data_IF_377985014459
#
_entry.id   IF_377985014459
#
_cell.length_a   1.000
_cell.length_b   1.000
_cell.length_c   1.000
_cell.angle_alpha   90.00
_cell.angle_beta   90.00
_cell.angle_gamma   90.00
#
_symmetry.space_group_name_H-M   'P 1'
#
loop_
_entity.id
_entity.type
_entity.pdbx_description
1 polymer ?
#
# COMPACT_ATOMS: atom_id res chain seq x y z
N UNK A 1 -8.36 3.13 -9.99
CA UNK A 1 -7.06 2.70 -9.21
C UNK A 1 -6.26 3.80 -9.59
N UNK A 2 -5.09 4.39 -9.26
CA UNK A 2 -4.27 5.73 -9.18
C UNK A 2 -2.93 5.78 -8.47
N UNK A 3 -1.68 5.75 -9.33
CA UNK A 3 -0.93 5.43 -9.21
C UNK A 3 0.02 4.06 -8.69
N UNK A 4 -0.37 2.98 -9.21
CA UNK A 4 -0.53 1.93 -8.72
C UNK A 4 0.99 1.49 -9.13
N UNK A 5 1.11 0.40 -8.07
CA UNK A 5 3.03 -0.29 -7.75
C UNK A 5 2.84 -1.48 -7.85
N UNK A 6 4.04 -2.07 -8.66
CA UNK A 6 4.25 -3.50 -7.86
C UNK A 6 3.34 -4.62 -8.23
N UNK A 7 2.82 -4.66 -10.17
CA UNK A 7 1.66 -5.59 -10.44
C UNK A 7 2.21 -7.15 -10.36
N UNK A 8 1.43 -8.21 -9.47
CA UNK A 8 1.96 -9.46 -9.42
C UNK A 8 0.61 -9.93 -9.55
N UNK A 9 1.22 -11.50 -10.24
CA UNK A 9 -0.27 -12.64 -9.96
C UNK A 9 0.02 -13.32 -8.55
N UNK A 10 -1.08 -13.46 -7.96
CA UNK A 10 -1.43 -14.90 -6.80
C UNK A 10 -1.36 -15.87 -6.99
N UNK A 11 -1.04 -16.89 -6.04
CA UNK A 11 -1.54 -18.42 -6.61
C UNK A 11 -2.30 -19.15 -7.87
N UNK A 12 -3.35 -17.91 -7.02
CA UNK A 12 -4.92 -18.27 -8.06
C UNK A 12 -4.90 -17.73 -9.07
N UNK A 13 -4.01 -17.02 -9.43
CA UNK A 13 -3.99 -16.25 -10.74
C UNK A 13 -4.74 -14.88 -11.25
N UNK A 14 -4.75 -14.42 -9.60
CA UNK A 14 -5.75 -12.69 -9.59
C UNK A 14 -4.69 -12.21 -10.01
N UNK A 15 -5.03 -10.64 -10.05
CA UNK A 15 -4.26 -9.19 -10.20
C UNK A 15 -3.74 -8.93 -9.13
N UNK A 16 -3.04 -8.84 -7.94
CA UNK A 16 -2.47 -8.12 -7.03
C UNK A 16 -1.78 -7.25 -7.23
N UNK A 17 -2.06 -5.78 -6.88
CA UNK A 17 -1.48 -4.50 -6.76
C UNK A 17 -1.36 -3.74 -5.42
N UNK A 18 -0.68 -2.66 -5.48
CA UNK A 18 -0.40 -1.76 -4.46
C UNK A 18 -0.71 -0.41 -4.88
N UNK A 19 -2.24 0.31 -4.95
CA UNK A 19 -2.36 1.53 -5.28
C UNK A 19 -2.35 2.80 -4.23
N UNK A 20 -1.13 3.76 -4.41
CA UNK A 20 -1.02 5.10 -3.79
C UNK A 20 -2.38 5.83 -3.64
N UNK A 21 -2.98 5.85 -4.67
CA UNK A 21 -4.20 6.71 -5.11
C UNK A 21 -3.76 8.10 -4.74
N UNK A 22 -3.09 8.29 -5.26
CA UNK A 22 -2.68 9.55 -5.15
C UNK A 22 -3.36 10.36 -6.11
N UNK A 23 -4.04 12.16 -5.71
CA UNK A 23 -4.75 12.53 -6.58
C UNK A 23 -5.53 12.16 -7.53
N UNK A 24 -6.48 11.43 -6.96
CA UNK A 24 -7.81 10.39 -7.28
C UNK A 24 -8.45 11.72 -8.14
N UNK A 25 -8.93 11.73 -9.30
CA UNK A 25 -9.92 12.61 -10.37
C UNK A 25 -10.40 11.83 -11.44
N UNK A 26 -11.27 12.18 -11.56
CA UNK A 26 -12.20 12.07 -12.96
C UNK A 26 -11.29 12.99 -13.59
N UNK A 27 -11.27 12.05 -14.80
CA UNK A 27 -11.03 13.50 -16.02
C UNK A 27 -11.73 14.40 -16.37
N UNK A 28 -10.89 15.96 -16.26
CA UNK A 28 -11.59 17.08 -16.14
C UNK A 28 -12.04 17.23 -14.90
N UNK A 29 -12.36 17.00 -13.58
CA UNK A 29 -12.41 17.04 -12.44
C UNK A 29 -11.61 17.45 -12.15
N UNK A 30 -11.13 18.17 -10.68
CA UNK A 30 -10.40 18.71 -9.51
C UNK A 30 -9.68 17.16 -8.65
N UNK A 31 -8.84 17.14 -8.55
CA UNK A 31 -8.24 15.76 -7.82
C UNK A 31 -8.89 16.36 -6.49
N UNK A 32 -9.31 14.82 -5.34
CA UNK A 32 -10.23 14.73 -4.44
C UNK A 32 -8.97 14.61 -3.26
N UNK A 33 -9.38 15.53 -2.22
CA UNK A 33 -8.81 15.74 -1.27
C UNK A 33 -8.03 14.66 -0.61
N UNK A 34 -6.86 14.45 -0.08
CA UNK A 34 -6.31 13.55 0.07
C UNK A 34 -6.73 12.75 1.39
N UNK A 35 -7.25 13.02 2.14
CA UNK A 35 -8.05 12.09 3.36
C UNK A 35 -8.75 11.51 2.97
N UNK A 36 -9.46 11.40 1.47
CA UNK A 36 -10.44 10.60 0.78
C UNK A 36 -9.53 9.77 0.31
N UNK A 37 -8.49 9.57 -0.20
CA UNK A 37 -7.77 8.97 -0.92
C UNK A 37 -6.37 7.47 -0.12
N UNK A 38 -6.89 6.92 0.65
CA UNK A 38 -6.13 6.45 1.12
C UNK A 38 -5.42 4.97 0.47
N UNK A 39 -4.16 4.77 0.78
CA UNK A 39 -3.31 3.63 -0.30
C UNK A 39 -3.54 3.04 0.07
N UNK A 40 -3.69 1.68 -0.47
CA UNK A 40 -4.14 0.28 -0.23
C UNK A 40 -3.59 -0.72 -1.43
N UNK A 41 -3.94 -2.17 -0.81
CA UNK A 41 -3.28 -3.27 -1.16
C UNK A 41 -4.75 -3.91 -2.45
N UNK A 42 -4.98 -4.32 -3.43
CA UNK A 42 -6.14 -4.82 -3.96
C UNK A 42 -5.76 -6.01 -4.96
N UNK A 43 -6.62 -6.98 -4.95
CA UNK A 43 -6.73 -8.39 -5.77
C UNK A 43 -7.61 -8.21 -6.25
N UNK A 44 -7.96 -8.56 -7.95
CA UNK A 44 -8.87 -8.45 -8.84
C UNK A 44 -8.80 -9.76 -9.43
N UNK A 45 -10.05 -10.63 -9.85
CA UNK A 45 -10.23 -11.92 -10.45
C UNK A 45 -10.20 -11.35 -11.57
N UNK A 46 -9.70 -11.46 -12.56
CA UNK A 46 -9.90 -11.40 -14.33
C UNK A 46 -10.76 -12.35 -14.90
N UNK A 47 -11.47 -12.08 -15.71
CA UNK A 47 -12.56 -13.28 -16.54
C UNK A 47 -12.10 -12.73 -17.86
N UNK A 48 -10.95 -13.27 -18.66
CA UNK A 48 -10.90 -12.48 -19.82
C UNK A 48 -11.86 -13.03 -21.27
N UNK A 49 -13.07 -13.74 -20.58
CA UNK A 49 -13.44 -14.71 -21.67
C UNK A 49 -15.02 -14.01 -21.52
N UNK A 50 -15.47 -13.56 -20.43
CA UNK A 50 -16.94 -13.04 -20.36
C UNK A 50 -16.19 -11.08 -20.05
N UNK A 51 -15.17 -10.88 -20.20
CA UNK A 51 -14.18 -9.43 -20.01
C UNK A 51 -14.92 -8.85 -18.43
N UNK A 52 -14.38 -9.67 -17.64
CA UNK A 52 -15.09 -9.29 -16.27
C UNK A 52 -14.22 -9.02 -15.06
N UNK A 53 -14.28 -7.73 -14.26
CA UNK A 53 -13.20 -7.91 -13.33
C UNK A 53 -13.83 -7.71 -12.06
N UNK A 54 -13.81 -8.52 -11.27
CA UNK A 54 -13.96 -8.25 -9.87
C UNK A 54 -13.31 -8.28 -8.65
N UNK A 55 -13.41 -7.31 -7.82
CA UNK A 55 -12.37 -6.83 -6.50
C UNK A 55 -12.72 -8.11 -5.43
N UNK A 56 -11.60 -8.86 -4.86
CA UNK A 56 -11.62 -10.27 -4.52
C UNK A 56 -11.53 -10.01 -2.76
N UNK A 57 -10.40 -9.22 -3.20
CA UNK A 57 -9.90 -8.74 -1.33
C UNK A 57 -9.16 -6.94 -1.74
N UNK A 58 -9.24 -6.62 -0.52
CA UNK A 58 -8.31 -5.20 -0.43
C UNK A 58 -8.02 -5.22 1.14
N UNK A 59 -7.12 -4.18 1.32
CA UNK A 59 -7.29 -3.64 3.02
C UNK A 59 -7.34 -2.63 2.62
N UNK A 60 -8.52 -1.92 2.02
CA UNK A 60 -9.59 -0.69 2.89
C UNK A 60 -10.96 -1.93 3.59
N UNK A 61 -10.84 -3.02 3.47
CA UNK A 61 -11.74 -3.75 4.12
C UNK A 61 -11.29 -4.34 5.11
N UNK A 62 -10.05 -3.67 5.85
CA UNK A 62 -9.24 -4.63 7.31
C UNK A 62 -9.16 -3.84 8.30
N UNK A 63 -9.36 -4.18 9.12
CA UNK A 63 -9.19 -3.65 10.55
C UNK A 63 -8.13 -2.66 11.27
N UNK A 64 -7.22 -2.27 10.42
CA UNK A 64 -6.44 -1.60 10.36
C UNK A 64 -6.70 -0.16 9.96
N UNK A 65 -6.35 0.72 10.77
CA UNK A 65 -6.39 2.59 10.65
C UNK A 65 -6.04 2.91 8.53
N UNK A 66 -7.11 3.69 8.29
CA UNK A 66 -6.37 3.70 6.54
C UNK A 66 -4.70 4.79 6.70
N UNK A 67 -4.33 4.61 5.70
CA UNK A 67 -3.02 5.24 5.61
C UNK A 67 -2.80 6.28 4.28
N UNK A 68 -1.97 7.20 4.45
CA UNK A 68 -1.21 7.60 2.84
C UNK A 68 -0.27 7.90 2.52
N UNK A 69 0.21 6.57 1.72
CA UNK A 69 1.54 6.30 0.94
C UNK A 69 1.73 7.29 -0.32
N UNK A 70 2.44 8.74 -0.12
CA UNK A 70 2.58 9.33 -1.15
C UNK A 70 3.68 9.05 -2.55
N UNK A 71 4.31 7.30 -2.48
CA UNK A 71 4.79 6.93 -3.26
C UNK A 71 5.46 5.80 -3.27
N UNK A 72 5.81 4.88 -4.01
CA UNK A 72 6.52 3.35 -3.67
C UNK A 72 5.43 2.70 -3.32
N UNK A 73 5.97 1.44 -2.83
CA UNK A 73 4.70 0.42 -1.93
C UNK A 73 5.01 -0.71 -3.01
N UNK A 74 4.80 -2.11 -2.18
CA UNK A 74 4.84 -3.53 -2.84
C UNK A 74 3.84 -4.10 -2.39
N UNK A 75 2.95 -4.88 -3.08
CA UNK A 75 2.29 -6.14 -2.50
C UNK A 75 2.62 -7.72 -3.00
N UNK A 76 2.40 -8.17 -2.21
CA UNK A 76 2.75 -9.69 -1.97
C UNK A 76 2.23 -10.82 -1.82
N UNK A 77 1.75 -11.87 -2.45
CA UNK A 77 1.66 -12.97 -1.80
C UNK A 77 2.63 -13.88 -1.13
N UNK A 78 2.20 -14.21 0.25
CA UNK A 78 3.40 -15.39 0.76
C UNK A 78 3.20 -16.48 0.66
N UNK A 79 3.85 -17.54 0.08
CA UNK A 79 3.79 -18.75 -0.33
C UNK A 79 3.38 -19.75 0.13
N UNK A 80 4.04 -19.42 1.64
CA UNK A 80 3.91 -20.32 3.01
C UNK A 80 2.95 -20.77 3.60
N UNK A 81 2.27 -19.46 4.02
CA UNK A 81 0.91 -19.47 4.43
C UNK A 81 -0.32 -19.02 3.58
N UNK A 82 -0.18 -18.26 2.34
CA UNK A 82 -1.57 -17.47 1.44
C UNK A 82 -1.73 -15.96 2.15
N UNK A 83 -0.98 -15.64 3.25
CA UNK A 83 -0.94 -14.56 3.59
C UNK A 83 -0.66 -13.26 2.47
N UNK A 84 -0.89 -11.88 2.88
CA UNK A 84 -0.58 -10.87 1.64
C UNK A 84 0.25 -9.81 2.36
N UNK A 85 1.97 -9.74 2.14
CA UNK A 85 2.66 -8.61 2.84
C UNK A 85 2.61 -7.20 1.58
N UNK A 86 2.26 -6.43 2.63
CA UNK A 86 2.22 -4.86 2.29
C UNK A 86 3.24 -4.10 2.75
N UNK A 87 3.90 -3.44 1.42
CA UNK A 87 4.78 -2.35 2.21
C UNK A 87 4.42 -0.71 1.84
N UNK A 88 4.28 -0.52 2.67
CA UNK A 88 3.61 1.21 2.55
C UNK A 88 4.88 2.09 2.31
N UNK A 89 5.30 2.44 1.22
CA UNK A 89 6.49 2.72 0.85
C UNK A 89 7.25 4.43 1.83
N UNK A 90 6.69 5.15 1.36
CA UNK A 90 6.26 6.93 1.57
C UNK A 90 5.14 6.94 2.44
N UNK A 91 4.91 7.19 3.66
CA UNK A 91 3.60 7.19 4.50
C UNK A 91 3.94 8.78 4.91
N UNK A 92 2.93 9.34 5.10
CA UNK A 92 2.84 10.93 5.32
C UNK A 92 1.92 10.94 6.43
N UNK A 93 2.36 11.64 7.64
CA UNK A 93 1.47 11.72 8.74
C UNK A 93 0.24 13.24 8.27
N UNK A 94 -1.07 12.31 9.23
CA UNK A 94 -2.17 13.52 8.74
C UNK A 94 -2.33 15.45 9.09
N UNK A 95 -0.91 15.47 9.84
CA UNK A 95 -1.00 16.92 10.42
C UNK A 95 -0.63 17.32 9.22
N UNK A 96 0.74 17.22 8.18
CA UNK A 96 1.14 17.75 6.93
C UNK A 96 0.02 17.76 5.83
N UNK A 97 -1.25 17.26 5.82
CA UNK A 97 -2.21 17.25 4.93
C UNK A 97 -2.35 18.50 3.98
N UNK A 98 -2.90 19.34 5.09
CA UNK A 98 -3.10 21.04 4.67
C UNK A 98 -1.94 21.39 4.18
N UNK A 99 -0.87 21.15 4.07
CA UNK A 99 0.24 21.87 3.87
C UNK A 99 1.17 21.11 2.55
N UNK A 100 0.80 20.07 2.53
CA UNK A 100 1.78 19.39 1.59
C UNK A 100 1.07 18.99 0.40
N UNK A 101 1.81 19.50 -0.76
CA UNK A 101 1.43 19.23 -2.18
C UNK A 101 2.49 18.17 -3.10
N UNK A 102 1.92 18.02 -4.20
CA UNK A 102 2.87 17.30 -4.88
C UNK A 102 4.45 17.34 -4.81
N UNK A 103 4.39 19.13 -5.13
CA UNK A 103 5.94 19.63 -5.41
C UNK A 103 6.40 19.88 -4.30
N UNK A 104 6.33 19.88 -2.84
CA UNK A 104 6.93 19.67 -1.84
C UNK A 104 6.58 18.83 -1.14
N UNK A 105 6.25 17.51 -1.30
CA UNK A 105 5.83 16.69 -0.40
C UNK A 105 7.60 16.06 -0.41
N UNK A 106 8.69 16.33 -0.20
CA UNK A 106 10.02 15.68 -0.34
C UNK A 106 10.51 16.48 1.43
N UNK A 107 9.65 17.78 1.45
CA UNK A 107 10.27 18.43 2.85
C UNK A 107 9.27 17.99 4.06
N UNK A 108 8.39 17.40 3.76
CA UNK A 108 7.60 16.81 4.70
C UNK A 108 8.58 15.06 5.83
N UNK A 109 8.58 15.02 6.60
CA UNK A 109 9.04 13.79 6.92
C UNK A 109 8.19 12.84 6.30
N UNK A 110 8.92 11.97 6.07
CA UNK A 110 7.72 10.23 5.31
C UNK A 110 8.62 8.92 6.91
N UNK A 111 7.51 8.30 6.88
CA UNK A 111 7.79 7.19 7.25
C UNK A 111 7.62 5.43 6.48
N UNK A 112 7.31 4.38 6.93
CA UNK A 112 7.30 3.52 6.38
C UNK A 112 6.55 2.71 7.23
N UNK A 113 5.79 1.63 6.70
CA UNK A 113 5.04 0.52 7.31
C UNK A 113 5.00 -0.16 6.57
N UNK A 114 5.52 -2.10 7.42
CA UNK A 114 4.99 -3.33 6.64
C UNK A 114 4.12 -3.93 7.44
N UNK A 115 2.98 -4.37 6.72
CA UNK A 115 2.00 -5.31 7.40
C UNK A 115 1.74 -6.36 6.80
N UNK A 116 1.82 -7.87 7.13
CA UNK A 116 1.05 -9.10 6.92
C UNK A 116 -0.28 -8.63 7.25
N UNK A 117 -1.03 -9.42 6.04
CA UNK A 117 -2.76 -9.18 6.50
C UNK A 117 -3.19 -10.84 5.92
N UNK A 118 -4.31 -11.14 6.86
CA UNK A 118 -4.76 -12.60 6.59
C UNK A 118 -5.49 -12.49 4.96
N UNK A 119 -5.36 -13.33 3.93
CA UNK A 119 -6.43 -13.27 2.55
C UNK A 119 -7.51 -13.78 2.78
N UNK A 120 -8.37 -12.90 3.76
CA UNK A 120 -9.56 -13.37 4.41
C UNK A 120 -10.50 -12.03 3.54
N UNK A 121 -11.88 -11.95 3.94
CA UNK A 121 -12.71 -11.07 4.12
C UNK A 121 -13.67 -10.71 5.03
N UNK A 122 -13.33 -9.68 6.36
CA UNK A 122 -12.51 -8.82 5.75
C UNK A 122 -11.00 -9.71 6.08
N UNK A 123 -10.24 -8.87 5.93
CA UNK A 123 -8.25 -8.74 5.81
C UNK A 123 -8.34 -8.25 7.29
N UNK A 124 -7.19 -9.44 8.04
CA UNK A 124 -6.78 -8.70 9.37
C UNK A 124 -5.70 -8.58 9.35
N UNK A 125 -4.73 -7.61 10.11
CA UNK A 125 -3.62 -7.44 10.63
C UNK A 125 -2.63 -8.86 11.57
N UNK A 126 -2.29 -9.49 10.99
CA UNK A 126 -1.08 -10.21 11.97
C UNK A 126 -0.13 -10.58 12.42
N UNK A 127 0.78 -9.39 11.70
CA UNK A 127 1.95 -8.71 11.61
C UNK A 127 2.18 -7.06 11.60
N UNK A 128 2.74 -6.38 12.15
CA UNK A 128 3.08 -5.01 11.90
C UNK A 128 4.70 -4.60 11.70
N UNK A 129 5.36 -3.66 11.18
CA UNK A 129 6.39 -3.13 11.26
C UNK A 129 6.63 -1.69 11.17
N UNK A 130 6.91 -0.60 12.30
CA UNK A 130 6.78 0.56 11.72
C UNK A 130 8.53 1.01 11.70
N UNK A 131 8.43 1.92 10.65
CA UNK A 131 10.33 2.44 10.99
C UNK A 131 10.21 4.31 10.88
N UNK A 132 9.89 4.77 11.51
CA UNK A 132 9.73 5.90 12.29
C UNK A 132 11.08 6.94 11.90
N UNK A 133 10.80 8.53 11.79
CA UNK A 133 12.09 9.12 11.95
C UNK A 133 12.67 9.04 13.47
N UNK A 134 13.76 9.11 13.89
CA UNK A 134 14.38 9.42 14.54
C UNK A 134 13.87 10.04 15.92
N UNK A 135 13.54 11.53 15.27
CA UNK A 135 13.17 12.40 15.93
C UNK A 135 12.31 13.14 15.48
N UNK A 136 11.49 13.74 16.02
CA UNK A 136 9.89 14.57 15.49
C UNK A 136 10.19 15.64 14.78
N UNK A 137 11.01 16.11 14.32
CA UNK A 137 12.23 17.48 14.11
C UNK A 137 13.05 17.18 13.08
N UNK A 138 13.45 16.07 12.61
CA UNK A 138 14.03 15.40 11.82
C UNK A 138 13.43 15.28 10.75
N UNK A 139 14.03 15.77 9.26
CA UNK A 139 13.92 15.94 7.81
C UNK A 139 14.56 14.81 7.61
N UNK A 140 14.77 13.72 8.35
CA UNK A 140 15.82 12.21 7.66
C UNK A 140 14.52 11.13 7.43
N UNK A 141 13.82 11.03 6.14
CA UNK A 141 12.52 10.11 6.23
C UNK A 141 12.98 8.71 6.10
N UNK A 142 12.32 8.09 6.29
CA UNK A 142 12.38 6.40 5.59
C UNK A 142 11.42 6.35 4.89
N UNK A 143 11.91 5.66 3.45
CA UNK A 143 10.74 5.08 2.21
C UNK A 143 11.71 3.64 2.09
N UNK A 144 10.60 2.53 1.85
CA UNK A 144 10.89 1.74 1.52
C UNK A 144 10.03 1.73 -0.13
N UNK A 145 11.15 0.71 -1.29
CA UNK A 145 10.05 0.22 -2.56
C UNK A 145 9.60 -0.92 -2.33
N UNK A 146 9.70 -1.88 -1.19
CA UNK A 146 9.16 -2.95 -1.14
C UNK A 146 9.86 -3.39 0.24
N UNK A 147 9.09 -4.90 0.66
CA UNK A 147 9.73 -5.57 1.58
C UNK A 147 8.93 -7.17 1.32
N UNK A 148 10.02 -8.17 1.55
CA UNK A 148 10.16 -9.22 1.24
C UNK A 148 10.09 -10.21 2.69
N UNK A 149 9.68 -11.13 2.80
CA UNK A 149 10.04 -12.35 3.66
C UNK A 149 11.00 -13.53 3.05
N UNK A 150 12.10 -13.12 4.45
CA UNK A 150 13.40 -14.53 4.07
C UNK A 150 13.07 -15.45 5.38
N UNK A 151 13.44 -16.70 4.70
CA UNK A 151 13.50 -18.21 6.02
C UNK A 151 15.12 -18.12 5.74
N UNK A 152 15.54 -17.27 7.24
CA UNK A 152 17.19 -17.82 7.19
C UNK A 152 17.79 -18.90 7.29
N UNK A 153 17.04 -20.12 7.69
CA UNK A 153 16.91 -21.84 7.27
C UNK A 153 17.19 -21.84 6.09
N UNK A 154 16.74 -20.93 4.50
CA UNK A 154 17.05 -21.64 4.14
C UNK A 154 18.70 -20.83 2.96
N UNK A 155 18.95 -19.47 4.13
CA UNK A 155 20.26 -19.11 3.32
C UNK A 155 21.55 -19.95 3.91
N UNK A 156 21.86 -20.59 2.85
CA UNK A 156 23.32 -21.44 2.85
C UNK A 156 24.56 -20.54 2.48
#
# INVERSE_FOLDING_TARGET
>A
NWHQHSPSFTTEGNLLFFNNNNYKARPFDDPEDIRNCPSYAVEYKIDEKNRKVEKVWSTLDSDGENVYSIAMGRVSELKDNGNILVCYGALLSSEYFDEMTWWNRAEFPQWTMVREYTNTKPAKIVWEMKLLPLFKESKVSWTLFGAERIHLDRIK
#
